data_IF_148213435343
#
_entry.id   IF_148213435343
#
_cell.length_a   1.000
_cell.length_b   1.000
_cell.length_c   1.000
_cell.angle_alpha   90.00
_cell.angle_beta   90.00
_cell.angle_gamma   90.00
#
_symmetry.space_group_name_H-M   'P 1'
#
loop_
_entity.id
_entity.type
_entity.pdbx_description
1 polymer ?
#
# COMPACT_ATOMS: atom_id res chain seq x y z
N UNK A 1 10.99 -7.59 2.76
CA UNK A 1 9.61 -7.61 3.26
C UNK A 1 9.02 -6.32 3.77
N UNK A 2 7.83 -5.61 3.26
CA UNK A 2 7.28 -4.55 3.78
C UNK A 2 5.95 -4.56 4.93
N UNK A 3 6.81 -5.36 5.51
CA UNK A 3 5.82 -5.80 7.15
C UNK A 3 6.03 -4.56 8.13
N UNK A 4 6.96 -4.05 7.92
CA UNK A 4 7.18 -2.76 9.31
C UNK A 4 5.72 -1.90 8.12
N UNK A 5 6.11 -1.22 7.01
CA UNK A 5 5.24 -0.19 6.57
C UNK A 5 4.30 -0.80 6.56
N UNK A 6 3.63 -2.10 6.43
CA UNK A 6 2.27 -2.40 6.23
C UNK A 6 1.46 -2.29 8.01
N UNK A 7 2.39 -2.66 8.71
CA UNK A 7 2.01 -2.29 10.24
C UNK A 7 1.96 -0.76 11.07
N UNK A 8 2.47 -0.35 10.49
CA UNK A 8 2.69 1.41 10.74
C UNK A 8 1.66 1.73 9.97
N UNK A 9 1.25 1.79 8.81
CA UNK A 9 0.22 2.18 8.01
C UNK A 9 -1.09 1.79 8.26
N UNK A 10 -1.40 0.48 9.00
CA UNK A 10 -2.58 -0.14 9.75
C UNK A 10 -2.87 0.42 11.21
N UNK A 11 -1.84 1.13 11.84
CA UNK A 11 -1.55 1.47 13.47
C UNK A 11 -1.93 2.75 13.35
N UNK A 12 -2.29 3.41 12.24
CA UNK A 12 -2.56 4.86 11.55
C UNK A 12 -3.96 5.03 11.91
N UNK A 13 -4.93 3.96 11.77
CA UNK A 13 -6.08 3.92 11.50
C UNK A 13 -6.78 4.00 13.33
N UNK A 14 -6.68 3.53 14.17
CA UNK A 14 -7.00 3.45 15.54
C UNK A 14 -6.22 5.10 16.09
N UNK A 15 -5.10 5.52 15.34
CA UNK A 15 -4.52 6.86 15.93
C UNK A 15 -5.39 7.94 15.71
N UNK A 16 -5.39 8.14 14.48
CA UNK A 16 -6.37 9.20 14.01
C UNK A 16 -7.96 9.12 13.66
N UNK A 17 -8.24 7.92 14.18
CA UNK A 17 -9.76 7.90 14.23
C UNK A 17 -10.56 7.01 12.91
N UNK A 18 -9.37 7.12 11.79
CA UNK A 18 -9.74 6.48 10.36
C UNK A 18 -10.94 5.34 10.80
N UNK A 19 -11.95 5.58 9.50
CA UNK A 19 -13.02 4.41 9.27
C UNK A 19 -12.41 2.93 8.51
N UNK A 20 -13.44 2.39 8.63
CA UNK A 20 -13.48 0.63 7.62
C UNK A 20 -12.64 1.49 6.33
N UNK A 21 -13.03 2.36 5.61
CA UNK A 21 -12.35 2.75 4.23
C UNK A 21 -10.82 2.76 4.13
N UNK A 22 -10.47 3.53 5.08
CA UNK A 22 -9.00 3.32 5.13
C UNK A 22 -8.24 2.14 5.65
N UNK A 23 -8.99 1.29 6.34
CA UNK A 23 -8.61 0.27 6.84
C UNK A 23 -8.60 -0.94 5.09
N UNK A 24 -9.52 -0.74 4.18
CA UNK A 24 -9.50 -1.63 2.86
C UNK A 24 -8.64 -0.39 2.18
N UNK A 25 -7.88 0.69 2.22
CA UNK A 25 -6.74 0.87 1.34
C UNK A 25 -5.78 0.60 1.72
N UNK A 26 -5.35 0.49 2.94
CA UNK A 26 -4.14 -0.45 3.51
C UNK A 26 -3.87 -1.73 3.47
N UNK A 27 -5.12 -2.63 3.27
CA UNK A 27 -5.38 -3.93 2.97
C UNK A 27 -4.93 -3.70 1.04
N UNK A 28 -5.45 -3.19 0.47
CA UNK A 28 -5.07 -2.96 -0.89
C UNK A 28 -3.32 -2.76 -1.15
N UNK A 29 -3.39 -1.60 -0.62
CA UNK A 29 -1.79 -1.34 -0.74
C UNK A 29 -0.92 -2.84 -0.23
N UNK A 30 -0.91 -3.29 0.95
CA UNK A 30 -0.29 -4.70 1.77
C UNK A 30 -0.03 -5.53 0.05
N UNK A 31 -1.54 -5.65 -0.23
CA UNK A 31 -1.48 -6.70 -1.51
C UNK A 31 -0.23 -6.20 -2.76
N UNK A 32 -0.33 -5.21 -3.02
CA UNK A 32 0.22 -4.31 -3.90
C UNK A 32 1.77 -4.32 -3.68
N UNK A 33 1.86 -4.26 -2.82
CA UNK A 33 3.20 -4.69 -2.06
C UNK A 33 4.33 -6.13 -2.39
N UNK A 34 3.23 -6.59 -1.91
CA UNK A 34 3.31 -8.26 -1.94
C UNK A 34 3.71 -8.70 -3.41
N UNK A 35 2.43 -8.21 -4.36
CA UNK A 35 2.90 -8.06 -5.53
C UNK A 35 4.13 -7.76 -6.20
N UNK A 36 4.45 -6.54 -6.28
CA UNK A 36 6.16 -6.00 -5.59
C UNK A 36 6.89 -6.79 -5.95
N UNK A 37 6.92 -7.19 -4.31
CA UNK A 37 8.09 -7.62 -3.89
C UNK A 37 7.96 -9.61 -4.66
N UNK A 38 7.51 -9.65 -5.01
CA UNK A 38 7.08 -11.00 -6.13
C UNK A 38 7.90 -11.37 -7.26
N UNK A 39 7.81 -9.74 -7.74
CA UNK A 39 8.50 -9.35 -9.46
C UNK A 39 10.18 -9.36 -9.28
N UNK A 40 10.52 -8.79 -8.41
CA UNK A 40 11.60 -8.68 -8.12
C UNK A 40 12.57 -10.16 -7.25
N UNK A 41 13.41 -10.48 -8.41
CA UNK A 41 14.35 -11.32 -8.53
C UNK A 41 15.76 -11.38 -8.41
N UNK A 42 16.44 -12.07 -7.49
CA UNK A 42 17.84 -11.94 -7.62
C UNK A 42 18.85 -12.31 -9.14
N UNK A 43 18.02 -13.15 -9.73
CA UNK A 43 18.70 -13.78 -11.06
C UNK A 43 17.77 -13.23 -12.24
N UNK A 44 16.89 -12.53 -12.03
CA UNK A 44 15.81 -11.92 -13.13
C UNK A 44 15.58 -10.18 -12.64
N UNK A 45 15.96 -9.71 -13.05
CA UNK A 45 15.81 -8.11 -13.09
C UNK A 45 14.93 -7.33 -13.97
N UNK A 46 14.37 -8.11 -15.33
CA UNK A 46 13.56 -7.80 -16.48
C UNK A 46 12.54 -7.17 -16.01
N UNK A 47 11.73 -7.84 -14.49
CA UNK A 47 10.72 -6.98 -14.13
C UNK A 47 10.88 -5.84 -13.33
N UNK A 48 12.11 -5.28 -12.78
CA UNK A 48 12.35 -4.27 -11.65
C UNK A 48 11.69 -3.01 -12.23
N UNK A 49 11.63 -2.86 -13.28
CA UNK A 49 10.80 -1.47 -14.56
C UNK A 49 9.15 -1.51 -13.77
N UNK A 50 8.91 -2.83 -13.65
CA UNK A 50 7.32 -2.90 -13.43
C UNK A 50 7.49 -2.67 -11.95
N UNK A 51 8.28 -3.50 -10.93
CA UNK A 51 8.21 -3.11 -9.70
C UNK A 51 8.49 -2.02 -8.66
N UNK A 52 9.22 -1.02 -9.84
CA UNK A 52 9.33 0.22 -9.46
C UNK A 52 7.75 1.26 -10.07
N UNK A 53 7.42 0.92 -11.17
CA UNK A 53 6.02 1.51 -11.30
C UNK A 53 4.70 1.38 -10.16
N UNK A 54 4.97 -0.32 -9.67
CA UNK A 54 3.57 -0.47 -9.31
C UNK A 54 3.77 0.30 -7.41
N UNK A 55 5.33 1.20 -7.22
CA UNK A 55 5.23 2.13 -6.12
C UNK A 55 4.28 3.31 -6.25
N UNK A 56 4.60 3.87 -7.37
CA UNK A 56 3.79 4.84 -8.03
C UNK A 56 1.80 4.63 -8.12
N UNK A 57 1.61 3.18 -8.08
CA UNK A 57 0.04 2.73 -7.77
C UNK A 57 -0.07 2.41 -6.59
N UNK A 58 0.94 2.23 -5.57
CA UNK A 58 0.42 1.99 -4.19
C UNK A 58 0.35 3.46 -3.52
N UNK A 59 1.41 4.56 -4.11
CA UNK A 59 1.07 5.75 -3.69
C UNK A 59 -0.47 6.64 -3.59
N UNK A 60 -0.90 6.06 -5.24
CA UNK A 60 -2.00 6.95 -5.60
C UNK A 60 -3.24 5.86 -5.02
N UNK A 61 -3.05 4.65 -4.87
CA UNK A 61 -4.34 4.04 -4.23
C UNK A 61 -4.49 4.27 -2.84
N UNK A 62 -3.18 4.50 -1.91
CA UNK A 62 -3.44 4.84 -0.21
C UNK A 62 -3.97 6.50 -0.56
N UNK A 63 -3.39 7.37 -1.08
CA UNK A 63 -3.39 8.44 -1.37
C UNK A 63 -5.42 8.73 -1.09
N UNK A 64 -6.07 8.28 -2.05
CA UNK A 64 -6.97 7.87 -2.56
C UNK A 64 -8.51 7.21 -1.30
N UNK A 65 -7.71 6.54 -0.88
CA UNK A 65 -8.51 5.96 0.12
C UNK A 65 -8.54 6.79 1.72
N UNK A 66 -7.19 7.19 1.96
CA UNK A 66 -7.15 8.12 2.88
C UNK A 66 -8.20 9.27 2.60
N UNK A 67 -7.54 9.80 1.87
CA UNK A 67 -8.55 10.85 1.28
C UNK A 67 -10.27 10.65 1.09
N UNK A 68 -10.41 9.56 0.85
CA UNK A 68 -11.69 9.54 1.04
C UNK A 68 -12.36 9.17 2.85
N UNK A 69 -11.54 8.20 2.78
CA UNK A 69 -11.85 8.12 4.67
C UNK A 69 -12.32 9.37 5.43
N UNK A 70 -11.36 10.47 5.31
CA UNK A 70 -11.18 12.07 5.77
C UNK A 70 -12.72 12.36 5.05
N UNK A 71 -13.10 12.67 3.91
CA UNK A 71 -14.11 12.96 3.72
C UNK A 71 -15.43 12.74 3.50
N UNK A 72 -15.63 11.44 3.46
CA UNK A 72 -16.50 10.45 3.23
C UNK A 72 -17.13 9.82 4.47
N UNK A 73 -16.79 10.52 5.17
CA UNK A 73 -16.68 10.06 6.72
C UNK A 73 -18.10 9.19 7.38
#
# INVERSE_FOLDING_TARGET
MHVITVVSLMALAPVAGLGWLYTAGVLGVAVLLIYEQSLVREHDLSQVKRAFDLNGYVGILYLGFTAAAIYVR
#
